data_IF_832793258906
#
_entry.id   IF_832793258906
#
_cell.length_a   1.000
_cell.length_b   1.000
_cell.length_c   1.000
_cell.angle_alpha   90.00
_cell.angle_beta   90.00
_cell.angle_gamma   90.00
#
_symmetry.space_group_name_H-M   'P 1'
#
loop_
_entity.id
_entity.type
_entity.pdbx_description
1 polymer ?
#
# COMPACT_ATOMS: atom_id res chain seq x y z
N UNK A 1 -20.69 13.49 -57.84
CA UNK A 1 -20.80 12.00 -57.43
C UNK A 1 -19.80 11.82 -56.00
N UNK A 2 -20.90 11.22 -55.00
CA UNK A 2 -19.86 10.67 -53.58
C UNK A 2 -18.76 11.04 -52.93
N UNK A 3 -18.56 11.92 -51.84
CA UNK A 3 -19.06 10.84 -50.49
C UNK A 3 -17.68 10.61 -50.03
N UNK A 4 -16.97 11.47 -49.13
CA UNK A 4 -17.16 11.53 -47.75
C UNK A 4 -16.97 9.92 -46.77
N UNK A 5 -15.56 9.55 -46.90
CA UNK A 5 -15.43 8.97 -45.29
C UNK A 5 -14.06 9.43 -45.41
N UNK A 6 -13.76 10.60 -44.38
CA UNK A 6 -14.28 10.30 -42.63
C UNK A 6 -14.32 8.82 -41.76
N UNK A 7 -13.44 8.12 -41.44
CA UNK A 7 -12.87 7.61 -40.13
C UNK A 7 -11.41 8.32 -39.74
N UNK A 8 -11.44 8.98 -38.93
CA UNK A 8 -11.60 8.93 -37.46
C UNK A 8 -10.00 8.90 -37.00
N UNK A 9 -9.27 9.93 -36.53
CA UNK A 9 -8.89 10.11 -35.54
C UNK A 9 -9.33 9.15 -34.20
N UNK A 10 -7.97 7.74 -34.07
CA UNK A 10 -8.28 7.30 -32.95
C UNK A 10 -7.69 8.17 -32.27
N UNK A 11 -9.00 8.54 -31.53
CA UNK A 11 -8.33 8.84 -29.74
C UNK A 11 -8.27 8.31 -29.34
N UNK A 12 -7.08 8.37 -28.81
CA UNK A 12 -5.94 7.76 -27.66
C UNK A 12 -6.64 7.99 -26.81
N UNK A 13 -8.11 7.17 -26.14
CA UNK A 13 -8.33 7.11 -24.58
C UNK A 13 -7.15 6.90 -24.04
N UNK A 14 -6.53 7.78 -24.15
CA UNK A 14 -5.33 7.93 -22.57
C UNK A 14 -6.52 7.68 -21.46
N UNK A 15 -7.76 6.29 -20.99
CA UNK A 15 -7.84 6.38 -20.27
C UNK A 15 -6.25 6.48 -19.03
N UNK A 16 -6.42 7.26 -18.34
CA UNK A 16 -5.58 7.34 -17.23
C UNK A 16 -6.04 6.35 -15.70
N UNK A 17 -5.49 4.91 -16.67
CA UNK A 17 -5.31 3.89 -15.61
C UNK A 17 -4.20 4.15 -15.24
N UNK A 18 -4.18 4.68 -13.53
CA UNK A 18 -3.26 4.95 -12.48
C UNK A 18 -2.81 3.21 -12.50
N UNK A 19 -1.12 3.29 -13.14
CA UNK A 19 -0.65 1.83 -12.56
C UNK A 19 -1.17 1.54 -11.50
N UNK A 20 -1.55 0.18 -11.71
CA UNK A 20 -1.72 -0.55 -10.48
C UNK A 20 -0.76 -0.30 -9.20
N UNK A 21 0.52 -0.01 -9.67
CA UNK A 21 1.64 0.41 -8.82
C UNK A 21 1.15 1.59 -8.13
N UNK A 22 0.92 2.64 -8.73
CA UNK A 22 0.35 3.47 -7.85
C UNK A 22 -0.84 3.74 -6.83
N UNK A 23 -1.80 2.99 -7.70
CA UNK A 23 -3.14 2.57 -6.54
C UNK A 23 -2.73 1.52 -5.10
N UNK A 24 -2.00 0.85 -5.24
CA UNK A 24 -1.13 -0.21 -4.42
C UNK A 24 -0.19 1.10 -3.47
N UNK A 25 0.66 1.74 -3.95
CA UNK A 25 1.02 2.58 -2.87
C UNK A 25 0.47 3.98 -2.38
N UNK A 26 -0.74 4.73 -3.02
CA UNK A 26 -1.73 5.05 -2.08
C UNK A 26 -2.56 4.62 -1.11
N UNK A 27 -2.79 3.16 -1.40
CA UNK A 27 -3.31 2.09 -0.38
C UNK A 27 -2.46 1.72 0.92
N UNK A 28 -1.22 1.67 0.38
CA UNK A 28 -0.18 1.45 1.67
C UNK A 28 0.09 2.23 2.66
N UNK A 29 0.19 3.54 1.49
CA UNK A 29 0.45 4.87 2.77
C UNK A 29 -1.16 4.73 3.68
N UNK A 30 -1.89 4.68 2.84
CA UNK A 30 -3.33 4.97 3.88
C UNK A 30 -3.26 3.99 5.20
N UNK A 31 -2.78 2.64 4.85
CA UNK A 31 -3.11 1.74 5.93
C UNK A 31 -1.97 1.51 6.80
N UNK A 32 -0.75 2.02 6.30
CA UNK A 32 0.53 2.95 7.43
C UNK A 32 -0.61 3.76 8.49
N UNK A 33 -0.95 4.79 7.63
CA UNK A 33 -1.06 5.86 8.50
C UNK A 33 -2.15 5.75 9.62
N UNK A 34 -3.23 4.81 8.79
CA UNK A 34 -4.45 4.12 9.88
C UNK A 34 -3.79 3.21 11.24
N UNK A 35 -2.87 2.71 10.71
CA UNK A 35 -1.88 1.51 11.79
C UNK A 35 -1.42 2.97 12.64
N UNK A 36 -0.53 3.73 12.16
CA UNK A 36 -0.20 4.69 12.96
C UNK A 36 -1.13 5.65 13.92
N UNK A 37 -2.06 5.87 13.36
CA UNK A 37 -3.13 6.73 14.50
C UNK A 37 -4.37 5.88 15.16
N UNK A 38 -4.35 4.45 15.07
CA UNK A 38 -4.96 3.50 15.63
C UNK A 38 -4.13 2.71 16.34
N UNK A 39 -3.32 2.15 16.81
CA UNK A 39 -2.29 1.28 16.95
C UNK A 39 -1.44 2.02 17.64
N UNK A 40 -0.63 3.06 17.10
CA UNK A 40 0.54 3.89 17.51
C UNK A 40 0.56 4.52 18.84
N UNK A 41 -0.28 5.53 17.84
CA UNK A 41 -1.30 6.73 18.85
C UNK A 41 -1.82 6.72 19.83
N UNK A 42 -2.86 5.31 19.70
CA UNK A 42 -3.90 5.03 20.74
C UNK A 42 -3.45 3.59 20.58
N UNK A 43 -4.50 3.06 22.10
CA UNK A 43 -5.04 1.73 22.25
C UNK A 43 -5.71 1.31 21.20
N UNK A 44 -4.83 0.62 20.58
CA UNK A 44 -5.66 -0.43 19.37
C UNK A 44 -6.13 -1.41 19.46
N UNK A 45 -7.59 -1.98 19.14
CA UNK A 45 -8.56 -2.83 19.30
C UNK A 45 -7.75 -4.69 18.67
N UNK A 46 -7.87 -5.27 19.64
CA UNK A 46 -7.09 -6.59 19.12
C UNK A 46 -7.71 -6.83 17.67
N UNK A 47 -9.03 -7.00 17.14
CA UNK A 47 -9.41 -6.95 15.66
C UNK A 47 -9.19 -6.23 15.05
N UNK A 48 -8.93 -4.68 15.44
CA UNK A 48 -8.21 -3.99 14.30
C UNK A 48 -6.81 -3.91 14.06
N UNK A 49 -5.62 -4.25 15.18
CA UNK A 49 -4.51 -5.08 14.95
C UNK A 49 -4.47 -6.17 13.98
N UNK A 50 -5.06 -6.76 14.22
CA UNK A 50 -4.93 -8.00 13.57
C UNK A 50 -4.76 -8.07 11.94
N UNK A 51 -5.97 -7.07 11.42
CA UNK A 51 -6.18 -6.82 10.23
C UNK A 51 -5.27 -5.70 9.92
N UNK A 52 -4.61 -4.47 10.40
CA UNK A 52 -4.20 -4.03 9.78
C UNK A 52 -2.19 -4.63 9.87
N UNK A 53 -1.86 -5.51 10.48
CA UNK A 53 -0.66 -6.31 10.36
C UNK A 53 -1.04 -7.53 9.55
N UNK A 54 -2.23 -7.56 8.94
CA UNK A 54 -2.64 -8.37 7.78
C UNK A 54 -2.11 -7.74 6.72
N UNK A 55 -2.83 -6.76 6.48
CA UNK A 55 -3.07 -5.91 4.94
C UNK A 55 -1.31 -5.22 4.70
N UNK A 56 -0.71 -4.94 6.02
CA UNK A 56 0.58 -4.92 5.98
C UNK A 56 1.68 -5.66 5.23
N UNK A 57 1.42 -6.74 5.82
CA UNK A 57 2.09 -8.28 5.01
C UNK A 57 1.74 -8.14 4.05
N UNK A 58 0.72 -8.84 3.32
CA UNK A 58 0.23 -8.55 2.15
C UNK A 58 0.62 -7.58 1.42
N UNK A 59 0.78 -6.46 1.51
CA UNK A 59 1.48 -4.95 0.92
C UNK A 59 2.53 -5.30 0.55
N UNK A 60 3.66 -5.53 2.07
CA UNK A 60 4.83 -5.94 1.71
C UNK A 60 5.28 -6.81 1.21
N UNK A 61 4.50 -7.73 0.43
CA UNK A 61 4.57 -9.34 -0.18
C UNK A 61 4.20 -8.87 -1.13
N UNK A 62 3.52 -7.84 -2.05
CA UNK A 62 3.37 -7.54 -3.19
C UNK A 62 4.60 -6.54 -3.16
N UNK A 63 4.93 -5.42 -2.96
CA UNK A 63 6.38 -4.67 -3.06
C UNK A 63 7.58 -5.69 -3.30
N UNK A 64 7.80 -6.50 -2.25
CA UNK A 64 8.60 -7.54 -2.43
C UNK A 64 8.67 -8.09 -4.05
N UNK A 65 7.71 -8.74 -4.25
CA UNK A 65 7.46 -9.25 -5.40
C UNK A 65 7.80 -8.54 -6.59
N UNK A 66 7.21 -7.16 -6.77
CA UNK A 66 7.32 -6.09 -7.70
C UNK A 66 7.67 -5.14 -7.52
N UNK A 67 9.00 -4.96 -6.86
CA UNK A 67 10.18 -3.93 -6.91
C UNK A 67 10.25 -3.43 -8.31
N UNK A 68 9.94 -2.05 -8.63
CA UNK A 68 10.13 -1.15 -9.67
C UNK A 68 10.89 -0.04 -9.83
N UNK A 69 11.49 -0.05 -8.89
CA UNK A 69 12.03 1.19 -8.34
C UNK A 69 12.66 1.87 -6.92
N UNK A 70 13.45 2.62 -7.08
CA UNK A 70 13.66 3.13 -5.96
C UNK A 70 12.78 3.77 -4.42
N UNK A 71 11.77 4.22 -5.39
CA UNK A 71 10.00 4.01 -4.85
C UNK A 71 9.24 3.22 -4.05
N UNK A 72 8.97 2.58 -4.62
CA UNK A 72 8.90 0.52 -4.32
C UNK A 72 9.59 0.26 -3.56
N UNK A 73 11.04 0.82 -3.39
CA UNK A 73 12.13 0.12 -2.26
C UNK A 73 11.41 0.73 -0.97
N UNK A 74 11.59 1.87 -0.88
CA UNK A 74 10.95 2.95 0.35
C UNK A 74 10.11 2.15 1.26
N UNK A 75 8.90 2.03 0.21
CA UNK A 75 7.70 1.50 1.10
C UNK A 75 8.09 -0.02 1.40
N UNK A 76 8.52 -0.20 0.52
CA UNK A 76 8.53 -1.97 0.83
C UNK A 76 9.35 -1.70 2.58
N UNK A 77 10.47 -1.08 2.27
CA UNK A 77 11.37 -1.02 3.94
C UNK A 77 10.64 -0.51 4.61
N UNK A 78 9.67 0.42 4.48
CA UNK A 78 8.80 1.48 5.86
C UNK A 78 8.17 0.07 6.13
N UNK A 79 7.54 -0.98 5.26
CA UNK A 79 6.23 -1.78 6.03
C UNK A 79 7.11 -2.87 6.57
N UNK A 80 8.01 -3.09 6.11
CA UNK A 80 9.18 -4.01 6.61
C UNK A 80 9.58 -3.27 8.36
N UNK A 81 9.53 -2.25 8.16
CA UNK A 81 9.90 -1.84 9.29
C UNK A 81 8.74 -1.79 10.48
N UNK A 82 7.44 -1.12 9.95
CA UNK A 82 5.85 -1.49 10.39
C UNK A 82 5.91 -2.92 11.18
N UNK A 83 5.84 -3.60 10.42
CA UNK A 83 5.51 -5.37 10.83
C UNK A 83 6.34 -5.64 11.71
N UNK A 84 7.91 -5.70 11.81
CA UNK A 84 8.70 -6.37 12.76
C UNK A 84 8.82 -4.96 13.84
N UNK A 85 8.68 -4.05 13.86
CA UNK A 85 8.53 -3.12 15.15
C UNK A 85 7.42 -3.50 15.79
N UNK A 86 6.08 -3.61 14.90
CA UNK A 86 5.04 -3.65 15.34
C UNK A 86 3.88 -4.50 15.53
N UNK A 87 4.43 -5.49 14.50
CA UNK A 87 3.46 -6.82 14.07
C UNK A 87 4.26 -8.14 14.83
N UNK A 88 3.85 -8.91 15.77
CA UNK A 88 4.50 -10.52 15.99
C UNK A 88 4.19 -11.30 15.40
N UNK A 89 4.82 -12.54 15.82
CA UNK A 89 4.56 -13.73 14.58
C UNK A 89 2.84 -13.99 14.42
N UNK A 90 2.30 -13.50 15.48
CA UNK A 90 0.72 -13.91 15.73
C UNK A 90 -0.30 -12.77 14.95
N UNK A 91 0.80 -11.65 14.81
CA UNK A 91 -0.65 -10.72 14.15
C UNK A 91 -0.70 -9.46 15.32
N UNK A 92 -0.24 -9.91 16.37
CA UNK A 92 -0.29 -9.31 17.93
C UNK A 92 0.41 -8.29 17.68
N UNK A 93 -0.10 -6.49 18.64
CA UNK A 93 1.14 -5.84 18.34
C UNK A 93 2.24 -6.02 19.60
N UNK A 94 3.35 -6.19 19.35
CA UNK A 94 3.94 -5.67 20.55
C UNK A 94 4.19 -4.52 21.43
N UNK A 95 3.32 -4.29 22.16
CA UNK A 95 3.74 -3.05 23.39
C UNK A 95 4.72 -2.81 23.44
N UNK A 96 4.62 -1.64 22.91
CA UNK A 96 5.61 -0.20 23.04
C UNK A 96 7.31 -0.83 23.07
N UNK A 97 7.68 -0.85 21.78
CA UNK A 97 9.30 -1.12 21.84
C UNK A 97 9.57 0.21 22.34
N UNK A 98 10.49 0.06 23.50
CA UNK A 98 11.19 0.73 24.07
C UNK A 98 12.35 1.79 23.44
N UNK A 99 12.26 2.98 23.07
CA UNK A 99 12.58 3.71 21.50
C UNK A 99 13.96 4.25 23.08
N UNK A 100 15.20 3.18 22.73
CA UNK A 100 16.46 3.58 22.68
C UNK A 100 17.38 5.17 22.17
#
# INVERSE_FOLDING_TARGET
MLRKILMAGTMFISACIAPKYEVMEINTTYTMNLFADSCIANPCSESTNEYLCREMQSEYNYFKKHNKGVRTEKIKDALEYYIKTYCGEDRVIIEEPELE
#
